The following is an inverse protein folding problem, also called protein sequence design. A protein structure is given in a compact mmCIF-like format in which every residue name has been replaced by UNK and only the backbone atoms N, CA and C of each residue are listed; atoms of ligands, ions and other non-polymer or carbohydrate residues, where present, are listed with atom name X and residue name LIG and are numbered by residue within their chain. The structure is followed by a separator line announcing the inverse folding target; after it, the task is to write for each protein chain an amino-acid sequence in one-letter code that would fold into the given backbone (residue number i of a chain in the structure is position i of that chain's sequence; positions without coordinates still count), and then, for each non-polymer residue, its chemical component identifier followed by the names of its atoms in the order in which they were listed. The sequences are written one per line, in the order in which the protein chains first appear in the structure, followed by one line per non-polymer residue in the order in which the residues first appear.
data_IF_969572575526
#
_entry.id   IF_969572575526
#
_cell.length_a   1.000
_cell.length_b   1.000
_cell.length_c   1.000
_cell.angle_alpha   90.00
_cell.angle_beta   90.00
_cell.angle_gamma   90.00
#
_symmetry.space_group_name_H-M   'P 1'
#
loop_
_entity.id
_entity.type
_entity.pdbx_description
1 polymer ?
#
# COMPACT_ATOMS: atom_id res chain seq x y z
N UNK A 1 13.76 -19.96 -20.49
CA UNK A 1 14.65 -19.10 -20.00
C UNK A 1 15.17 -18.28 -19.32
N UNK A 2 15.71 -18.10 -18.38
CA UNK A 2 15.72 -17.23 -17.25
C UNK A 2 17.13 -16.03 -17.56
N UNK A 3 16.23 -15.03 -17.94
CA UNK A 3 17.00 -13.87 -17.78
C UNK A 3 17.25 -13.49 -16.69
N UNK A 4 18.39 -13.50 -15.65
CA UNK A 4 18.87 -12.99 -14.55
C UNK A 4 19.07 -10.96 -15.01
N UNK A 5 17.65 -10.56 -14.78
CA UNK A 5 18.23 -9.41 -14.12
C UNK A 5 20.09 -8.70 -13.70
N UNK A 6 20.76 -7.79 -14.39
CA UNK A 6 21.46 -7.92 -13.84
C UNK A 6 21.23 -5.94 -13.47
N UNK A 7 20.86 -6.27 -12.44
CA UNK A 7 20.74 -5.12 -11.45
C UNK A 7 21.74 -4.68 -10.02
N UNK A 8 21.66 -3.65 -10.64
CA UNK A 8 23.09 -2.83 -9.87
C UNK A 8 22.38 -2.32 -7.72
N UNK A 9 20.92 -2.93 -7.84
CA UNK A 9 19.94 -2.63 -6.93
C UNK A 9 20.55 -3.64 -5.78
N UNK A 10 20.80 -3.06 -4.47
CA UNK A 10 21.00 -4.28 -3.44
C UNK A 10 19.54 -5.11 -3.35
N UNK A 11 19.64 -6.06 -2.88
CA UNK A 11 18.95 -6.81 -2.61
C UNK A 11 17.93 -6.14 -1.43
N UNK A 12 16.93 -5.83 -0.83
CA UNK A 12 16.08 -5.89 0.10
C UNK A 12 15.81 -6.83 1.75
N UNK A 13 16.15 -6.68 2.68
CA UNK A 13 16.07 -7.61 4.13
C UNK A 13 15.03 -6.93 4.65
N UNK A 14 14.44 -8.28 4.99
CA UNK A 14 13.45 -7.57 6.20
C UNK A 14 13.98 -8.90 7.09
N UNK A 15 14.30 -8.37 7.68
CA UNK A 15 14.17 -9.40 8.79
C UNK A 15 15.31 -10.86 8.42
N UNK A 16 14.79 -12.01 8.56
CA UNK A 16 15.16 -13.36 7.77
C UNK A 16 15.15 -13.31 5.91
N UNK A 17 14.43 -12.47 6.16
CA UNK A 17 13.60 -12.21 4.71
C UNK A 17 14.35 -11.98 3.43
N UNK A 18 14.65 -12.02 2.36
CA UNK A 18 15.10 -11.55 1.32
C UNK A 18 14.01 -11.44 0.04
N UNK A 19 14.17 -10.09 -0.40
CA UNK A 19 13.66 -10.08 -1.66
C UNK A 19 14.70 -9.07 -2.60
N UNK A 20 14.81 -10.05 -3.84
CA UNK A 20 16.12 -9.94 -4.98
C UNK A 20 16.62 -8.05 -5.39
N UNK A 21 15.21 -7.48 -5.64
CA UNK A 21 14.76 -6.47 -5.98
C UNK A 21 14.02 -6.04 -5.00
N UNK A 22 14.74 -4.84 -4.27
CA UNK A 22 13.96 -3.85 -3.10
C UNK A 22 13.50 -2.90 -4.10
N UNK A 23 12.56 -3.57 -4.33
CA UNK A 23 11.23 -2.87 -4.89
C UNK A 23 9.79 -3.44 -4.46
N UNK A 24 8.91 -2.97 -3.70
CA UNK A 24 7.70 -3.48 -3.34
C UNK A 24 6.45 -2.72 -3.86
N UNK A 25 5.46 -3.51 -4.09
CA UNK A 25 4.13 -2.79 -4.93
C UNK A 25 3.48 -2.60 -3.70
N UNK A 26 3.03 -1.41 -3.71
CA UNK A 26 2.11 -0.94 -2.67
C UNK A 26 0.83 -1.67 -2.53
N UNK A 27 0.88 -1.98 -1.11
CA UNK A 27 -1.06 -2.64 -1.36
C UNK A 27 -2.58 -1.56 -1.81
N UNK A 28 -2.75 -1.93 -3.20
CA UNK A 28 -4.13 -1.03 -3.48
C UNK A 28 -5.34 -1.80 -3.11
N UNK A 29 -6.24 -1.53 -2.35
CA UNK A 29 -7.76 -1.87 -2.42
C UNK A 29 -8.71 -0.72 -2.69
N UNK A 30 -9.69 -1.29 -3.21
CA UNK A 30 -10.65 -2.29 -2.90
C UNK A 30 -10.57 -3.37 -4.43
N UNK A 31 -9.61 -4.60 -4.46
CA UNK A 31 -9.33 -5.32 -5.45
C UNK A 31 -8.46 -5.42 -6.41
N UNK A 32 -7.84 -3.75 -6.21
CA UNK A 32 -6.89 -3.62 -7.53
C UNK A 32 -5.29 -4.24 -7.30
N UNK A 33 -4.99 -4.80 -5.91
CA UNK A 33 -3.49 -5.29 -5.96
C UNK A 33 -4.49 -6.64 -5.14
N UNK A 34 -4.49 -7.95 -5.86
CA UNK A 34 -5.00 -9.12 -5.30
C UNK A 34 -3.34 -10.30 -5.68
N UNK A 35 -4.08 -11.53 -6.02
CA UNK A 35 -3.33 -12.54 -6.42
C UNK A 35 -2.47 -12.33 -7.41
N UNK A 36 -2.92 -12.09 -9.15
CA UNK A 36 -2.91 -11.66 -9.73
C UNK A 36 -1.48 -10.63 -9.98
N UNK A 37 -1.54 -9.83 -9.47
CA UNK A 37 -0.38 -9.03 -9.26
C UNK A 37 0.58 -8.55 -8.37
N UNK A 38 0.01 -9.44 -6.96
CA UNK A 38 1.40 -9.07 -6.24
C UNK A 38 2.06 -10.28 -6.47
N UNK A 39 1.27 -11.72 -7.11
CA UNK A 39 2.42 -12.91 -7.27
C UNK A 39 3.38 -12.30 -8.56
N UNK A 40 2.94 -11.91 -9.28
CA UNK A 40 3.77 -11.36 -10.46
C UNK A 40 4.85 -10.74 -10.01
N UNK A 41 4.40 -9.56 -9.27
CA UNK A 41 6.02 -8.47 -8.43
C UNK A 41 6.69 -9.29 -7.85
N UNK A 42 5.84 -10.54 -7.25
CA UNK A 42 7.31 -11.16 -6.38
C UNK A 42 7.86 -12.96 -7.12
N UNK A 43 7.21 -13.30 -8.40
CA UNK A 43 8.03 -13.87 -9.45
C UNK A 43 9.33 -13.13 -9.83
N UNK A 44 9.12 -12.02 -9.98
CA UNK A 44 9.92 -10.62 -10.72
C UNK A 44 11.03 -10.66 -9.16
N UNK A 45 11.23 -11.34 -8.39
CA UNK A 45 12.15 -10.44 -7.17
C UNK A 45 11.77 -10.02 -6.31
N UNK A 46 10.52 -9.09 -6.50
CA UNK A 46 10.13 -8.23 -5.50
C UNK A 46 9.68 -8.42 -4.29
N UNK A 47 8.97 -7.41 -3.60
CA UNK A 47 8.11 -8.02 -2.68
C UNK A 47 6.36 -7.48 -3.14
N UNK A 48 5.65 -8.45 -3.43
CA UNK A 48 4.03 -8.37 -4.17
C UNK A 48 3.35 -8.07 -3.32
N UNK A 49 2.12 -7.06 -3.13
CA UNK A 49 1.58 -7.01 -1.70
C UNK A 49 -0.34 -6.72 -1.86
N UNK A 50 -0.55 -7.78 -1.20
CA UNK A 50 -1.97 -8.00 -1.70
C UNK A 50 -2.17 -6.81 -0.64
N UNK A 51 -3.60 -6.29 -1.26
CA UNK A 51 -4.76 -5.46 0.07
C UNK A 51 -5.65 -5.97 0.42
N UNK A 52 -5.83 -6.48 1.63
CA UNK A 52 -6.91 -6.70 2.36
C UNK A 52 -8.27 -6.07 2.69
N UNK A 53 -8.46 -4.80 1.85
CA UNK A 53 -9.55 -3.49 2.02
C UNK A 53 -10.67 -4.05 1.40
N UNK A 54 -11.79 -5.04 1.96
CA UNK A 54 -12.84 -5.45 0.76
C UNK A 54 -12.46 -6.66 0.13
N UNK A 55 -11.53 -7.44 0.13
CA UNK A 55 -10.90 -7.94 -0.71
C UNK A 55 -11.97 -9.68 -1.38
N UNK A 56 -12.70 -9.75 -0.63
CA UNK A 56 -13.39 -10.64 -1.11
C UNK A 56 -15.25 -10.16 -1.05
N UNK A 57 -14.94 -8.96 -1.93
CA UNK A 57 -16.49 -8.17 -2.58
C UNK A 57 -17.12 -9.17 -3.40
N UNK A 58 -16.37 -9.59 -4.57
CA UNK A 58 -16.82 -10.57 -5.39
C UNK A 58 -17.19 -12.05 -4.78
N UNK A 59 -16.78 -12.31 -3.70
CA UNK A 59 -17.20 -14.01 -3.03
C UNK A 59 -18.74 -14.15 -2.88
N UNK A 60 -19.14 -15.36 -3.21
CA UNK A 60 -20.55 -15.71 -3.11
C UNK A 60 -21.02 -15.24 -1.66
N UNK A 61 -21.99 -14.80 -1.15
CA UNK A 61 -22.49 -14.48 0.17
C UNK A 61 -21.85 -13.09 0.82
N UNK A 62 -21.02 -12.50 0.09
CA UNK A 62 -20.56 -10.94 0.54
C UNK A 62 -21.54 -10.07 1.31
N UNK A 63 -22.63 -9.95 0.57
CA UNK A 63 -23.20 -9.45 1.44
C UNK A 63 -24.22 -9.64 2.52
N UNK A 64 -24.31 -10.99 2.79
CA UNK A 64 -24.87 -11.13 4.04
C UNK A 64 -23.44 -11.29 5.37
N UNK A 65 -22.36 -12.01 4.41
CA UNK A 65 -20.90 -12.13 5.67
C UNK A 65 -19.85 -11.15 5.22
N UNK A 66 -19.61 -9.84 4.73
CA UNK A 66 -18.14 -8.94 4.34
C UNK A 66 -17.02 -9.85 5.46
N UNK A 67 -17.46 -9.95 6.38
CA UNK A 67 -16.21 -10.42 7.27
C UNK A 67 -15.57 -12.09 6.89
N UNK A 68 -16.67 -13.30 6.82
CA UNK A 68 -15.95 -14.19 6.65
C UNK A 68 -15.74 -14.67 5.01
N UNK A 69 -17.06 -13.16 3.93
CA UNK A 69 -15.99 -13.45 2.75
C UNK A 69 -14.35 -13.09 2.60
N UNK A 70 -13.95 -12.01 3.44
CA UNK A 70 -12.58 -11.17 3.08
C UNK A 70 -11.96 -12.01 3.67
N UNK A 71 -11.97 -12.99 5.00
CA UNK A 71 -11.01 -14.14 5.67
C UNK A 71 -10.75 -15.23 4.66
N UNK A 72 -11.74 -15.65 3.94
CA UNK A 72 -11.80 -15.96 2.76
C UNK A 72 -10.81 -15.84 2.14
N UNK A 73 -10.84 -14.81 1.16
CA UNK A 73 -10.44 -13.88 0.30
C UNK A 73 -8.97 -14.06 1.23
N UNK A 74 -8.68 -13.39 1.80
CA UNK A 74 -7.30 -13.30 2.07
C UNK A 74 -6.50 -14.73 2.01
N UNK A 75 -7.04 -15.51 2.54
CA UNK A 75 -6.48 -17.29 2.58
C UNK A 75 -5.96 -17.78 1.22
N UNK A 76 -6.71 -17.48 0.31
CA UNK A 76 -7.12 -17.55 -1.37
C UNK A 76 -6.34 -16.99 -1.98
N UNK A 77 -5.97 -15.38 -2.08
CA UNK A 77 -5.19 -14.85 -2.42
C UNK A 77 -3.68 -14.79 -2.00
N UNK A 78 -3.32 -14.84 -1.22
CA UNK A 78 -2.38 -15.56 -0.50
C UNK A 78 -1.64 -16.88 -1.00
N UNK A 79 -2.31 -17.64 -0.70
CA UNK A 79 -1.96 -18.99 -1.80
C UNK A 79 -1.69 -18.84 -3.12
N UNK A 80 -2.42 -17.92 -4.10
CA UNK A 80 -2.88 -18.10 -5.37
C UNK A 80 -1.30 -17.36 -5.27
N UNK A 81 -0.85 -15.88 -4.73
CA UNK A 81 0.14 -15.58 -5.37
C UNK A 81 1.64 -15.51 -4.77
N UNK A 82 1.55 -16.82 -3.56
CA UNK A 82 2.98 -17.76 -3.90
C UNK A 82 2.76 -19.13 -4.93
N UNK A 83 1.94 -19.35 -4.97
CA UNK A 83 1.86 -20.14 -6.34
C UNK A 83 2.47 -19.67 -7.77
N UNK A 84 2.43 -18.35 -8.21
CA UNK A 84 2.80 -17.53 -9.02
C UNK A 84 4.13 -17.31 -9.10
N UNK A 85 4.52 -16.47 -8.08
CA UNK A 85 6.15 -16.16 -7.11
C UNK A 85 6.74 -17.50 -7.46
N UNK A 86 6.53 -18.61 -7.08
CA UNK A 86 7.37 -19.97 -7.44
C UNK A 86 8.48 -19.95 -6.26
N UNK A 87 8.25 -19.07 -5.11
CA UNK A 87 9.53 -18.45 -4.22
C UNK A 87 10.63 -17.97 -4.78
N UNK A 88 10.35 -17.34 -5.48
CA UNK A 88 11.24 -15.96 -5.78
C UNK A 88 11.24 -14.76 -5.03
N UNK A 89 10.19 -14.15 -4.69
CA UNK A 89 10.16 -13.42 -3.77
C UNK A 89 9.44 -13.11 -2.91
N UNK A 90 8.85 -11.81 -2.03
CA UNK A 90 7.97 -12.18 -1.06
C UNK A 90 6.49 -11.78 -1.39
N UNK A 91 5.53 -12.40 -0.89
CA UNK A 91 4.43 -12.45 -0.85
C UNK A 91 3.58 -11.64 0.23
N UNK A 92 3.66 -10.23 0.66
CA UNK A 92 3.15 -9.43 2.05
C UNK A 92 1.63 -8.96 1.90
N UNK A 93 1.24 -8.81 2.83
CA UNK A 93 -0.70 -8.11 3.01
C UNK A 93 -0.37 -6.59 3.21
N UNK A 94 -1.33 -5.57 3.03
CA UNK A 94 -1.32 -4.92 3.09
C UNK A 94 -2.87 -4.68 3.90
N UNK A 95 -2.59 -4.20 5.45
CA UNK A 95 -3.72 -3.97 6.52
C UNK A 95 -3.83 -2.56 7.13
N UNK A 96 -5.14 -1.56 6.34
CA UNK A 96 -5.26 -0.60 7.08
C UNK A 96 -6.07 -0.68 8.79
N UNK A 97 -5.36 0.04 9.62
CA UNK A 97 -5.67 -0.09 11.12
C UNK A 97 -6.90 0.72 11.26
N UNK A 98 -7.89 1.66 9.94
CA UNK A 98 -8.97 1.95 10.06
C UNK A 98 -10.08 0.71 9.54
N UNK A 99 -9.41 -0.23 9.48
CA UNK A 99 -10.47 -1.11 9.09
C UNK A 99 -11.18 -2.11 10.57
N UNK A 100 -12.51 -2.52 10.33
CA UNK A 100 -13.21 -3.09 11.09
C UNK A 100 -12.93 -4.21 12.07
N UNK A 101 -12.23 -5.26 11.55
CA UNK A 101 -12.08 -6.35 11.48
C UNK A 101 -10.75 -6.37 11.27
N UNK A 102 -9.70 -5.69 11.50
CA UNK A 102 -8.73 -5.13 11.15
C UNK A 102 -7.65 -6.65 12.09
N UNK A 103 -7.68 -6.82 13.38
CA UNK A 103 -7.16 -7.78 14.25
C UNK A 103 -7.78 -9.18 13.16
N UNK A 104 -8.58 -9.72 12.89
CA UNK A 104 -8.79 -10.65 12.27
C UNK A 104 -8.13 -10.94 11.26
N UNK A 105 -7.86 -9.69 10.03
CA UNK A 105 -7.32 -9.73 8.90
C UNK A 105 -5.77 -10.53 9.41
N UNK A 106 -5.44 -9.68 10.27
CA UNK A 106 -4.05 -9.58 10.75
C UNK A 106 -3.43 -11.04 11.45
N UNK A 107 -4.59 -11.60 11.97
CA UNK A 107 -4.33 -13.32 12.34
C UNK A 107 -4.56 -13.82 11.31
N UNK A 108 -5.40 -14.18 10.19
CA UNK A 108 -5.29 -14.94 9.13
C UNK A 108 -4.40 -14.73 8.42
N UNK A 109 -3.79 -13.40 7.55
CA UNK A 109 -2.77 -13.13 7.36
C UNK A 109 -1.51 -14.00 7.83
N UNK A 110 -1.13 -13.89 9.04
CA UNK A 110 -0.41 -14.92 9.50
C UNK A 110 -0.44 -16.45 9.78
N UNK A 111 -1.68 -16.84 9.99
CA UNK A 111 -2.20 -18.21 10.03
C UNK A 111 -1.67 -18.81 8.27
N UNK A 112 -2.25 -17.62 7.05
CA UNK A 112 -1.37 -18.27 6.06
C UNK A 112 -0.60 -18.22 5.60
N UNK A 113 0.49 -17.41 6.39
CA UNK A 113 1.94 -17.23 6.18
C UNK A 113 2.23 -16.17 5.23
N UNK A 114 1.64 -15.03 5.41
CA UNK A 114 2.19 -13.51 4.44
C UNK A 114 3.70 -13.41 5.45
N UNK A 115 4.26 -13.36 3.95
CA UNK A 115 5.95 -12.86 4.58
C UNK A 115 6.08 -11.80 5.12
N UNK A 116 5.33 -10.29 5.04
CA UNK A 116 5.14 -9.16 5.79
C UNK A 116 3.68 -8.84 6.01
N UNK A 117 3.58 -7.70 6.74
CA UNK A 117 2.06 -7.44 6.79
C UNK A 117 2.61 -5.71 7.23
N UNK A 118 2.27 -4.89 6.06
CA UNK A 118 2.70 -3.51 6.08
C UNK A 118 1.15 -2.94 6.52
N UNK A 119 1.44 -1.83 7.09
CA UNK A 119 -0.12 -1.47 8.14
C UNK A 119 0.18 0.20 8.12
N UNK A 120 -0.76 0.75 8.07
CA UNK A 120 -1.05 2.00 8.19
C UNK A 120 -2.57 2.65 7.71
N UNK A 121 -3.07 3.65 7.31
CA UNK A 121 -4.48 4.39 7.65
C UNK A 121 -4.55 4.45 8.83
N UNK A 122 -3.91 5.05 10.02
CA UNK A 122 -3.47 5.43 11.24
C UNK A 122 -2.04 4.21 11.54
N UNK A 123 -1.64 4.47 12.77
CA UNK A 123 -0.15 4.27 13.72
C UNK A 123 -0.80 2.70 14.01
N UNK A 124 -0.13 1.54 13.62
CA UNK A 124 -0.59 0.54 14.13
C UNK A 124 -0.21 -0.36 15.57
N UNK A 125 -0.58 0.39 16.52
CA UNK A 125 -0.11 0.57 17.61
C UNK A 125 -0.09 -1.18 18.41
N UNK A 126 -0.94 -1.92 17.90
CA UNK A 126 -1.12 -3.20 18.82
C UNK A 126 -0.36 -4.28 17.66
N UNK A 127 -0.22 -4.22 16.79
CA UNK A 127 0.51 -5.24 15.35
C UNK A 127 1.04 -5.85 16.05
N UNK A 128 2.42 -5.62 16.97
CA UNK A 128 3.35 -6.75 17.44
C UNK A 128 2.75 -8.04 18.63
N UNK A 129 1.44 -7.25 19.28
CA UNK A 129 0.47 -7.98 19.73
C UNK A 129 -0.52 -9.06 19.15
N UNK A 130 -0.31 -8.52 17.84
CA UNK A 130 -1.08 -10.04 16.82
C UNK A 130 -0.23 -10.71 15.90
N UNK A 131 1.07 -10.47 16.17
CA UNK A 131 2.00 -10.88 15.25
C UNK A 131 3.27 -11.13 15.89
N UNK A 132 2.94 -12.50 16.65
CA UNK A 132 4.58 -12.94 17.64
C UNK A 132 5.49 -12.67 17.00
N UNK A 133 6.60 -12.74 18.15
CA UNK A 133 8.00 -12.75 17.17
C UNK A 133 8.57 -13.88 16.69
N UNK A 134 8.39 -14.97 17.25
CA UNK A 134 8.62 -16.72 16.72
C UNK A 134 7.77 -16.64 15.49
N UNK A 135 6.74 -15.73 15.14
CA UNK A 135 5.96 -16.17 13.42
C UNK A 135 6.86 -15.52 12.32
N UNK A 136 6.54 -16.43 11.54
CA UNK A 136 7.60 -15.95 9.81
C UNK A 136 7.33 -14.84 9.33
N UNK A 137 6.13 -14.24 9.76
CA UNK A 137 5.24 -13.21 9.20
C UNK A 137 6.01 -11.84 9.62
N UNK A 138 6.66 -11.09 8.97
CA UNK A 138 7.21 -9.35 9.39
C UNK A 138 6.22 -8.70 9.56
N UNK A 139 6.74 -7.52 10.32
CA UNK A 139 5.71 -6.45 10.52
C UNK A 139 6.40 -5.19 10.06
N UNK A 140 5.37 -4.43 9.37
CA UNK A 140 6.12 -2.82 9.29
C UNK A 140 5.13 -1.83 9.09
N UNK A 141 5.51 -0.67 9.62
CA UNK A 141 4.59 -0.02 9.76
C UNK A 141 4.43 1.42 9.12
N UNK A 142 3.69 2.09 8.42
CA UNK A 142 3.54 3.35 7.63
C UNK A 142 3.74 4.53 8.46
N UNK A 143 5.01 5.17 7.98
CA UNK A 143 4.92 6.40 8.40
C UNK A 143 5.29 7.45 8.18
N UNK A 144 5.11 9.02 7.90
CA UNK A 144 5.04 9.61 7.05
C UNK A 144 5.75 11.06 8.08
N UNK A 145 6.11 10.80 9.28
CA UNK A 145 6.85 11.87 9.84
C UNK A 145 8.09 11.24 10.46
N UNK A 146 9.22 11.70 11.25
CA UNK A 146 10.30 10.99 12.08
C UNK A 146 9.22 11.28 13.94
N UNK A 147 8.41 11.98 13.65
CA UNK A 147 7.70 12.10 15.03
C UNK A 147 6.59 11.10 15.43
N UNK A 148 5.80 10.36 13.55
CA UNK A 148 5.14 8.92 13.91
C UNK A 148 6.20 8.15 14.03
N UNK A 149 7.17 7.86 13.21
CA UNK A 149 8.58 6.64 13.59
C UNK A 149 8.96 6.17 14.62
N UNK A 150 9.24 7.82 15.67
CA UNK A 150 9.65 7.43 16.73
C UNK A 150 8.68 7.22 17.93
N UNK A 151 7.48 7.86 17.59
CA UNK A 151 6.16 7.02 18.34
C UNK A 151 5.92 5.71 18.18
N UNK A 152 5.65 5.22 16.97
CA UNK A 152 5.51 3.58 16.60
C UNK A 152 6.80 2.76 17.30
N UNK A 153 7.93 3.26 16.78
CA UNK A 153 9.16 2.07 17.82
C UNK A 153 9.47 2.45 19.29
N UNK A 154 9.33 3.48 19.65
CA UNK A 154 8.89 3.88 20.88
C UNK A 154 8.01 3.09 21.89
N UNK A 155 6.79 3.03 21.64
CA UNK A 155 5.54 2.29 21.85
C UNK A 155 5.95 0.70 21.30
N UNK A 156 6.19 0.19 20.16
CA UNK A 156 6.45 -1.26 20.23
C UNK A 156 8.08 -1.71 21.28
N UNK A 157 8.73 -0.89 21.19
CA UNK A 157 9.84 -1.42 21.97
C UNK A 157 9.51 -1.55 23.89
N UNK A 158 8.79 -0.63 24.00
CA UNK A 158 8.22 -0.16 25.35
C UNK A 158 7.18 -1.55 25.71
N UNK A 159 6.05 -1.52 25.13
CA UNK A 159 4.94 -2.39 25.54
C UNK A 159 5.07 -3.67 24.89
N UNK A 160 5.72 -4.37 24.08
CA UNK A 160 5.70 -5.40 24.15
C UNK A 160 7.65 -6.02 23.59
N UNK A 161 8.33 -5.30 24.00
CA UNK A 161 9.70 -5.54 23.94
C UNK A 161 10.03 -5.93 22.55
N UNK A 162 9.42 -5.55 21.17
CA UNK A 162 10.19 -4.95 19.95
C UNK A 162 10.14 -4.01 18.75
N UNK A 163 10.97 -4.20 18.13
CA UNK A 163 10.80 -3.40 17.44
C UNK A 163 10.28 -3.79 15.47
N UNK A 164 10.14 -2.79 14.81
CA UNK A 164 9.48 -2.71 13.06
C UNK A 164 10.65 -3.83 12.73
N UNK A 165 10.39 -4.72 12.09
CA UNK A 165 10.91 -5.75 10.42
C UNK A 165 11.58 -4.48 9.65
N UNK A 166 10.24 -3.66 9.49
CA UNK A 166 10.57 -3.01 8.11
C UNK A 166 10.02 -1.41 8.58
N UNK A 167 10.53 -0.63 7.95
CA UNK A 167 9.70 1.03 7.85
C UNK A 167 9.55 1.34 6.65
N UNK A 168 8.22 1.55 6.19
CA UNK A 168 7.33 2.27 5.17
C UNK A 168 7.44 4.10 5.33
N UNK A 169 8.37 4.51 4.60
CA UNK A 169 8.02 6.01 5.02
C UNK A 169 7.16 6.68 3.65
N UNK A 170 5.88 7.29 3.71
CA UNK A 170 5.01 7.51 2.78
C UNK A 170 5.05 9.11 2.47
N UNK A 171 5.57 9.39 1.57
CA UNK A 171 5.98 11.08 1.13
C UNK A 171 4.34 12.00 0.85
N UNK A 172 4.09 12.88 1.34
CA UNK A 172 3.19 13.84 0.50
C UNK A 172 2.71 13.57 -1.26
N UNK A 173 3.58 12.86 -2.49
CA UNK A 173 2.99 12.91 -3.44
C UNK A 173 2.18 11.53 -3.58
N UNK A 174 2.04 10.56 -2.28
CA UNK A 174 1.43 9.15 -2.12
C UNK A 174 0.14 9.54 -2.83
N UNK A 175 -0.38 8.15 -3.61
CA UNK A 175 -1.59 7.71 -3.54
C UNK A 175 -2.46 7.33 -2.44
N UNK A 176 -4.03 7.68 -2.56
CA UNK A 176 -4.79 6.75 -1.35
C UNK A 176 -5.03 7.49 -0.31
N UNK A 177 -5.11 7.46 0.91
CA UNK A 177 -4.93 7.96 2.27
C UNK A 177 -3.43 8.26 2.90
N UNK A 178 -3.53 10.02 3.29
CA UNK A 178 -1.97 10.26 3.42
C UNK A 178 -2.15 11.02 4.64
N UNK A 179 -1.02 10.48 5.01
CA UNK A 179 -0.32 11.08 6.40
C UNK A 179 -0.24 12.74 6.78
N UNK A 180 -0.72 13.55 5.98
CA UNK A 180 -0.63 14.69 5.67
C UNK A 180 -1.55 15.62 6.28
N UNK A 181 -1.84 16.71 6.77
CA UNK A 181 -2.59 17.44 6.76
C UNK A 181 -3.11 18.54 5.43
N UNK A 182 -4.43 18.80 4.91
CA UNK A 182 -4.37 19.28 3.63
C UNK A 182 -3.80 20.79 3.30
N UNK A 183 -3.37 20.87 4.57
CA UNK A 183 -2.29 22.58 4.59
C UNK A 183 -1.15 22.31 4.24
N UNK A 184 -0.53 21.36 4.91
CA UNK A 184 0.60 20.79 4.58
C UNK A 184 0.62 19.94 3.27
N UNK A 185 -0.16 19.51 2.42
CA UNK A 185 -0.38 18.55 1.25
C UNK A 185 -0.81 20.37 -0.15
N UNK A 186 -1.42 21.42 0.77
CA UNK A 186 -1.46 22.65 -0.39
C UNK A 186 0.02 23.31 -0.73
N UNK A 187 0.76 23.25 0.69
CA UNK A 187 2.23 23.74 0.59
C UNK A 187 3.54 22.95 0.46
N UNK A 188 2.87 21.34 0.06
CA UNK A 188 4.27 20.19 -0.30
C UNK A 188 5.42 20.65 -0.82
N UNK A 189 5.34 21.67 -1.89
CA UNK A 189 6.63 21.93 -2.41
C UNK A 189 7.69 23.04 -1.38
N UNK A 190 7.13 23.38 -0.82
CA UNK A 190 7.56 23.78 0.61
C UNK A 190 8.68 23.03 1.78
N UNK A 191 7.87 21.66 1.73
CA UNK A 191 8.40 20.46 2.52
C UNK A 191 9.64 20.09 1.83
N UNK A 192 10.91 20.12 2.89
CA UNK A 192 11.97 19.57 2.64
C UNK A 192 11.63 17.73 3.31
N UNK A 193 11.19 17.09 2.32
CA UNK A 193 10.70 15.49 2.62
C UNK A 193 12.26 15.04 2.55
N UNK A 194 12.71 14.98 1.83
CA UNK A 194 14.51 14.61 2.02
C UNK A 194 15.12 14.61 3.18
N UNK A 195 14.96 16.17 3.72
CA UNK A 195 14.89 15.61 5.38
C UNK A 195 14.53 14.88 6.01
N UNK A 196 13.15 14.53 6.25
CA UNK A 196 12.00 13.76 6.88
C UNK A 196 12.88 12.38 6.47
N UNK A 197 13.06 12.14 5.35
CA UNK A 197 13.44 10.62 4.99
C UNK A 197 15.00 10.31 6.07
N UNK A 198 15.63 11.57 5.80
CA UNK A 198 17.38 10.93 6.60
C UNK A 198 16.89 10.80 7.94
N UNK A 199 16.02 11.78 8.37
CA UNK A 199 15.53 11.88 10.10
C UNK A 199 14.73 10.60 10.73
N UNK A 200 13.58 10.19 9.99
CA UNK A 200 13.78 8.76 10.11
C UNK A 200 14.96 7.44 10.02
N UNK A 201 15.75 7.56 9.36
CA UNK A 201 16.72 6.83 9.20
C UNK A 201 17.65 7.06 10.26
N UNK A 202 18.20 8.04 10.78
CA UNK A 202 18.50 8.91 12.08
C UNK A 202 18.11 8.01 13.11
N UNK A 203 16.59 7.88 13.70
CA UNK A 203 16.05 7.74 14.80
C UNK A 203 15.67 6.24 15.00
N UNK A 204 15.81 5.18 13.85
CA UNK A 204 15.81 3.97 13.76
C UNK A 204 16.76 3.41 14.74
N UNK A 205 18.01 3.88 14.41
CA UNK A 205 19.49 4.13 14.70
C UNK A 205 19.50 3.17 16.55
N UNK A 206 18.87 3.95 17.48
CA UNK A 206 18.42 3.94 18.95
C UNK A 206 18.09 2.45 18.88
N UNK A 207 16.99 1.97 18.04
CA UNK A 207 16.11 0.46 18.02
C UNK A 207 16.93 -0.48 17.48
N UNK A 208 17.60 -0.33 16.44
CA UNK A 208 18.65 -0.95 15.70
C UNK A 208 19.92 -1.44 17.37
N UNK A 209 20.48 -0.65 17.51
CA UNK A 209 21.35 -0.64 18.47
C UNK A 209 20.86 -1.72 19.29
N UNK A 210 19.49 -1.27 20.38
CA UNK A 210 18.59 -1.90 21.44
C UNK A 210 18.38 -3.57 20.84
N UNK A 211 17.96 -3.69 19.99
CA UNK A 211 17.80 -4.77 19.30
C UNK A 211 18.12 -6.19 18.61
N UNK A 212 19.44 -5.47 18.33
CA UNK A 212 20.61 -6.01 17.92
C UNK A 212 20.13 -6.63 16.16
N UNK A 213 19.61 -5.84 15.37
CA UNK A 213 18.80 -6.46 14.17
C UNK A 213 18.92 -5.13 13.00
N UNK A 214 19.02 -5.18 11.92
CA UNK A 214 19.09 -4.31 11.23
C UNK A 214 17.05 -3.38 10.71
N UNK A 215 16.91 -2.45 10.67
CA UNK A 215 15.47 -1.97 10.02
C UNK A 215 15.71 -1.03 8.70
N UNK A 216 15.42 -2.07 8.30
CA UNK A 216 15.29 -1.40 6.38
C UNK A 216 14.44 -0.43 6.45
N UNK A 217 14.62 0.70 5.47
CA UNK A 217 13.37 1.76 5.08
C UNK A 217 13.12 1.92 3.75
N UNK A 218 11.86 1.68 3.56
CA UNK A 218 11.56 1.81 2.28
C UNK A 218 10.65 3.27 2.07
N UNK A 219 11.23 3.88 1.20
CA UNK A 219 10.13 5.11 0.52
C UNK A 219 9.41 5.09 -0.20
N UNK A 220 8.04 5.87 -0.07
CA UNK A 220 7.39 5.56 -0.97
C UNK A 220 6.45 6.47 -1.28
N UNK A 221 5.95 6.88 -2.33
CA UNK A 221 5.21 8.46 -2.72
C UNK A 221 6.44 9.08 -3.85
N UNK A 222 5.77 9.53 -4.82
CA UNK A 222 6.11 10.47 -5.80
C UNK A 222 7.38 9.07 -6.81
N UNK A 223 7.34 8.30 -6.54
CA UNK A 223 8.51 7.36 -6.64
C UNK A 223 7.98 7.05 -8.33
N UNK A 224 8.59 6.44 -9.56
CA UNK A 224 8.14 6.24 -10.76
C UNK A 224 9.06 6.26 -11.59
N UNK A 225 10.36 6.00 -11.83
CA UNK A 225 11.27 5.25 -12.67
C UNK A 225 12.59 5.14 -11.54
N UNK A 226 13.50 4.55 -12.82
CA UNK A 226 14.64 4.75 -12.10
C UNK A 226 15.65 5.65 -10.72
N UNK A 227 15.16 6.83 -11.94
CA UNK A 227 16.28 8.05 -11.03
C UNK A 227 15.67 8.34 -9.57
N UNK A 228 14.16 8.05 -9.43
CA UNK A 228 13.36 8.68 -8.34
C UNK A 228 14.40 7.46 -7.06
N UNK A 229 14.28 5.89 -7.60
CA UNK A 229 14.79 5.18 -6.82
C UNK A 229 15.63 5.28 -6.39
N UNK A 230 16.96 5.77 -7.23
CA UNK A 230 18.27 6.31 -6.90
C UNK A 230 18.38 7.47 -6.24
N UNK A 231 17.71 8.30 -6.65
CA UNK A 231 17.31 9.52 -5.27
C UNK A 231 17.38 8.95 -4.25
N UNK A 232 16.05 8.27 -3.55
CA UNK A 232 15.80 7.52 -2.54
C UNK A 232 17.05 6.65 -1.66
N UNK A 233 17.58 5.92 -3.11
CA UNK A 233 18.70 5.25 -2.01
C UNK A 233 19.92 6.03 -1.63
N UNK A 234 20.54 7.03 -2.74
CA UNK A 234 21.31 8.07 -1.99
C UNK A 234 20.93 9.08 -0.71
N UNK A 235 19.57 8.80 -0.30
CA UNK A 235 19.25 9.59 0.97
C UNK A 235 19.42 8.36 1.75
N UNK A 236 19.69 6.84 1.64
CA UNK A 236 19.88 6.18 2.39
C UNK A 236 18.63 5.14 2.90
N UNK A 237 17.88 5.32 2.25
CA UNK A 237 16.58 3.96 2.21
C UNK A 237 17.44 2.79 1.82
N UNK A 238 16.87 1.77 1.95
CA UNK A 238 17.24 0.11 1.26
C UNK A 238 16.14 -0.56 0.05
N UNK A 239 15.29 0.29 0.09
CA UNK A 239 14.06 0.41 -1.19
C UNK A 239 13.09 1.04 -1.48
N UNK A 240 12.53 0.84 -2.11
CA UNK A 240 11.16 1.60 -2.69
C UNK A 240 9.89 0.85 -2.63
N UNK A 241 8.58 1.79 -2.48
CA UNK A 241 7.09 1.14 -2.65
C UNK A 241 6.68 2.30 -3.19
N UNK A 242 6.01 1.38 -4.61
CA UNK A 242 5.24 1.58 -5.72
C UNK A 242 4.23 1.26 -6.03
N UNK A 243 3.47 2.47 -6.50
CA UNK A 243 1.74 1.55 -6.64
C UNK A 243 1.38 2.05 -7.79
N UNK A 244 1.12 3.50 -8.35
CA UNK A 244 0.41 3.58 -9.58
C UNK A 244 0.44 3.25 -10.61
N UNK A 245 1.94 3.08 -10.69
CA UNK A 245 2.54 2.49 -12.13
C UNK A 245 2.05 0.85 -12.21
N UNK A 246 2.11 0.09 -10.84
CA UNK A 246 1.59 -1.40 -10.97
C UNK A 246 0.26 -1.69 -11.52
N UNK A 247 -0.66 -0.37 -11.28
CA UNK A 247 -1.76 -0.43 -11.93
C UNK A 247 -1.94 -0.39 -13.17
N UNK A 248 -1.27 0.41 -13.87
CA UNK A 248 -1.08 0.06 -15.51
C UNK A 248 -0.26 -1.04 -16.03
N UNK A 249 -0.89 -2.43 -15.22
CA UNK A 249 -0.21 -3.61 -15.39
C UNK A 249 -1.15 -4.51 -16.34
N UNK A 250 -0.55 -5.23 -17.10
CA UNK A 250 -1.55 -6.97 -17.85
C UNK A 250 -2.42 -7.72 -16.19
N UNK A 251 -1.16 -7.61 -15.46
CA UNK A 251 -0.95 -8.38 -14.28
C UNK A 251 -1.84 -7.85 -12.94
N UNK A 252 -2.44 -6.47 -12.91
CA UNK A 252 -3.32 -5.78 -12.38
C UNK A 252 -4.71 -6.50 -11.80
N UNK A 253 -5.59 -6.68 -11.06
CA UNK A 253 -6.10 -7.23 -10.66
C UNK A 253 -7.33 -6.28 -10.91
N UNK A 254 -7.74 -5.03 -11.32
CA UNK A 254 -8.79 -4.45 -11.78
C UNK A 254 -9.19 -4.81 -13.15
N UNK A 255 -10.54 -4.33 -13.57
CA UNK A 255 -11.13 -4.13 -14.80
C UNK A 255 -10.33 -3.16 -16.03
N UNK A 256 -9.98 -3.79 -17.35
CA UNK A 256 -9.28 -2.97 -18.11
C UNK A 256 -9.70 -1.67 -17.94
N UNK A 257 -11.27 -1.02 -17.62
CA UNK A 257 -11.24 0.85 -18.33
C UNK A 257 -10.62 1.14 -16.65
N UNK A 258 -10.81 0.60 -15.40
CA UNK A 258 -9.79 0.96 -14.66
C UNK A 258 -8.55 1.30 -14.73
N UNK A 259 -7.46 0.77 -15.42
CA UNK A 259 -6.19 0.51 -15.93
C UNK A 259 -6.11 1.89 -17.05
N UNK A 260 -7.12 1.63 -17.87
CA UNK A 260 -6.89 2.68 -19.53
C UNK A 260 -7.56 4.44 -18.57
N UNK A 261 -7.94 4.21 -17.25
CA UNK A 261 -8.36 5.41 -16.74
C UNK A 261 -7.30 6.29 -15.85
N UNK A 262 -6.08 5.37 -15.89
CA UNK A 262 -5.03 5.16 -15.68
C UNK A 262 -3.69 6.40 -16.47
N UNK A 263 -3.82 5.44 -18.12
CA UNK A 263 -3.31 6.16 -18.67
C UNK A 263 -3.87 7.20 -19.68
N UNK A 264 -4.85 7.28 -18.93
CA UNK A 264 -5.50 8.64 -19.91
C UNK A 264 -5.97 9.73 -18.88
N UNK A 265 -5.43 9.37 -17.79
CA UNK A 265 -5.15 10.80 -16.88
C UNK A 265 -4.05 11.55 -16.79
N UNK A 266 -4.34 12.85 -17.03
CA UNK A 266 -3.40 13.83 -16.53
C UNK A 266 -3.14 14.45 -15.17
N UNK A 267 -1.87 15.51 -15.14
CA UNK A 267 -1.54 15.92 -14.08
C UNK A 267 -2.60 16.89 -13.16
N UNK A 268 -3.63 17.88 -14.05
CA UNK A 268 -4.52 18.23 -13.77
C UNK A 268 -5.83 17.53 -13.50
N UNK A 269 -6.27 16.16 -13.35
CA UNK A 269 -7.12 15.46 -13.07
C UNK A 269 -6.62 14.86 -11.59
N UNK A 270 -5.56 14.78 -11.06
CA UNK A 270 -5.17 14.97 -9.34
C UNK A 270 -5.74 15.47 -8.66
N UNK A 271 -6.56 15.49 -7.82
CA UNK A 271 -7.51 16.49 -6.86
C UNK A 271 -6.72 15.70 -5.12
N UNK A 272 -6.83 16.58 -4.09
CA UNK A 272 -6.63 15.73 -2.67
C UNK A 272 -8.13 15.92 -2.39
N UNK A 273 -8.88 15.08 -2.01
CA UNK A 273 -10.13 14.64 -1.48
C UNK A 273 -10.57 14.69 0.18
N UNK A 274 -11.61 14.39 0.22
CA UNK A 274 -11.93 14.28 2.14
C UNK A 274 -12.20 13.20 2.16
N UNK A 275 -11.39 12.06 2.25
CA UNK A 275 -12.13 10.42 2.37
C UNK A 275 -13.07 10.57 3.70
N UNK A 276 -13.89 9.09 3.88
CA UNK A 276 -14.58 8.67 4.49
C UNK A 276 -13.97 7.85 5.62
N UNK A 277 -12.52 7.93 5.51
CA UNK A 277 -11.80 7.22 6.56
C UNK A 277 -11.57 8.86 7.99
N UNK A 278 -11.72 9.60 6.88
CA UNK A 278 -11.10 11.00 8.16
C UNK A 278 -9.76 11.66 7.63
N UNK A 279 -8.95 10.81 6.78
CA UNK A 279 -8.12 11.39 6.29
C UNK A 279 -8.07 12.25 4.48
N UNK A 280 -7.22 13.31 4.76
CA UNK A 280 -6.62 13.64 3.33
C UNK A 280 -6.76 12.22 2.21
N UNK A 281 -7.02 12.35 1.16
CA UNK A 281 -6.62 11.44 -0.19
C UNK A 281 -6.40 11.38 -1.25
N UNK A 282 -5.36 11.03 -2.30
CA UNK A 282 -5.19 11.60 -3.56
C UNK A 282 -5.82 11.01 -4.56
N UNK A 283 -6.88 11.04 -5.39
CA UNK A 283 -7.76 10.73 -6.56
C UNK A 283 -7.78 10.75 -7.52
N UNK A 284 -8.11 10.42 -8.67
CA UNK A 284 -8.73 11.04 -9.84
C UNK A 284 -9.67 12.28 -9.94
N UNK A 285 -9.75 13.10 -10.36
CA UNK A 285 -11.06 13.97 -10.35
C UNK A 285 -12.00 13.38 -11.72
N UNK A 286 -13.04 12.30 -11.16
CA UNK A 286 -13.79 11.93 -11.94
C UNK A 286 -14.98 12.60 -11.99
N UNK A 287 -16.14 12.06 -12.87
CA UNK A 287 -17.67 12.39 -12.80
C UNK A 287 -18.28 12.25 -10.89
N UNK A 288 -17.83 10.84 -10.52
CA UNK A 288 -18.17 10.84 -9.32
C UNK A 288 -17.89 11.62 -8.12
N UNK A 289 -16.73 11.99 -8.52
CA UNK A 289 -15.48 13.41 -7.48
C UNK A 289 -16.35 14.65 -7.44
N UNK A 290 -16.40 15.04 -9.22
CA UNK A 290 -17.52 16.08 -8.84
C UNK A 290 -18.95 16.24 -8.33
N UNK A 291 -19.08 14.86 -8.55
CA UNK A 291 -20.46 14.78 -7.88
C UNK A 291 -20.36 14.71 -6.07
N UNK A 292 -19.54 14.62 -5.35
CA UNK A 292 -19.29 14.89 -3.96
C UNK A 292 -19.03 15.80 -3.78
N UNK A 293 -18.10 16.89 -4.30
CA UNK A 293 -18.16 18.20 -4.43
C UNK A 293 -19.37 18.84 -4.32
N UNK A 294 -20.16 18.78 -5.15
CA UNK A 294 -21.94 19.21 -5.03
C UNK A 294 -22.47 19.24 -4.08
N UNK A 295 -22.07 17.76 -3.00
CA UNK A 295 -22.49 17.38 -2.27
C UNK A 295 -22.99 16.10 -1.28
N UNK A 296 -22.81 15.55 -0.33
CA UNK A 296 -23.11 14.38 0.24
C UNK A 296 -24.15 13.24 -0.79
N UNK A 297 -23.08 12.45 -0.72
CA UNK A 297 -24.01 10.93 -1.32
C UNK A 297 -24.69 10.54 -0.32
N UNK A 298 -25.97 10.22 -0.05
CA UNK A 298 -26.19 9.09 1.01
C UNK A 298 -25.77 8.08 0.71
N UNK A 299 -25.48 7.16 2.09
CA UNK A 299 -24.96 5.54 1.56
C UNK A 299 -26.83 4.98 1.82
N UNK A 300 -27.23 4.17 0.76
CA UNK A 300 -27.94 3.35 0.86
C UNK A 300 -27.58 2.17 1.50
N UNK A 301 -26.28 1.45 1.41
CA UNK A 301 -25.88 0.24 1.87
C UNK A 301 -24.88 0.19 2.96
N UNK A 302 -24.77 -0.45 3.91
CA UNK A 302 -23.65 0.04 5.23
C UNK A 302 -22.62 -1.46 4.71
N UNK A 303 -21.29 -1.16 4.17
CA UNK A 303 -20.59 -2.69 4.01
C UNK A 303 -19.74 -2.81 5.66
N UNK A 304 -20.01 -2.35 6.30
CA UNK A 304 -19.60 -2.77 7.81
C UNK A 304 -17.83 -2.60 7.54
N UNK A 305 -17.14 -1.38 6.60
CA UNK A 305 -15.52 -1.42 5.95
C UNK A 305 -14.96 -0.91 7.47
N UNK A 306 -15.17 0.34 7.93
CA UNK A 306 -14.56 0.89 9.28
C UNK A 306 -14.87 0.99 10.08
N UNK A 307 -14.07 0.82 11.22
CA UNK A 307 -14.44 0.61 12.54
C UNK A 307 -15.54 2.56 13.28
N UNK A 308 -14.68 3.31 12.45
CA UNK A 308 -15.39 4.76 12.65
C UNK A 308 -15.44 5.21 11.28
N UNK A 309 -17.26 4.52 10.93
CA UNK A 309 -17.70 5.39 10.41
C UNK A 309 -19.08 6.24 10.79
N UNK A 310 -19.44 7.51 10.43
CA UNK A 310 -20.63 7.78 10.63
C UNK A 310 -21.62 8.01 9.27
N UNK A 311 -22.30 6.77 8.95
CA UNK A 311 -22.89 6.94 7.70
C UNK A 311 -24.16 8.26 7.50
N UNK A 312 -24.61 8.76 8.34
CA UNK A 312 -24.90 9.67 8.66
C UNK A 312 -24.44 11.39 7.94
N UNK A 313 -23.01 11.21 8.56
CA UNK A 313 -21.76 12.04 7.99
C UNK A 313 -20.89 12.14 7.08
N UNK A 314 -20.67 11.00 6.69
CA UNK A 314 -19.42 10.79 5.39
C UNK A 314 -20.11 11.28 3.95
N UNK A 315 -19.04 11.95 3.20
CA UNK A 315 -19.26 11.98 2.21
C UNK A 315 -19.99 11.21 0.89
N UNK A 316 -19.94 10.49 1.02
CA UNK A 316 -20.35 8.90 0.46
C UNK A 316 -19.57 7.54 0.80
N UNK A 317 -20.05 6.33 0.35
CA UNK A 317 -20.09 5.15 1.11
C UNK A 317 -18.07 4.93 0.06
N UNK A 318 -17.42 4.64 1.16
CA UNK A 318 -16.16 4.12 0.16
C UNK A 318 -15.96 3.01 0.39
N UNK A 319 -16.57 1.99 0.26
CA UNK A 319 -16.58 0.59 0.16
C UNK A 319 -17.03 0.61 -1.20
N UNK A 320 -18.06 0.74 -1.41
CA UNK A 320 -19.29 1.13 -2.68
C UNK A 320 -18.28 1.50 -3.92
N UNK A 321 -18.01 2.82 -3.59
CA UNK A 321 -17.52 3.25 -4.47
C UNK A 321 -16.00 3.10 -5.31
N UNK A 322 -14.89 2.39 -4.42
CA UNK A 322 -13.74 1.22 -4.96
C UNK A 322 -14.05 0.24 -5.36
N UNK A 323 -15.70 -0.14 -4.92
CA UNK A 323 -15.85 -1.75 -5.62
C UNK A 323 -16.68 -1.18 -7.15
N UNK A 324 -17.37 0.05 -7.45
CA UNK A 324 -17.80 0.62 -9.11
C UNK A 324 -16.22 0.52 -9.30
N UNK A 325 -15.36 1.27 -8.81
CA UNK A 325 -14.35 2.02 -9.61
C UNK A 325 -13.77 0.25 -10.29
N UNK A 326 -13.39 -1.00 -9.01
CA UNK A 326 -12.19 -1.63 -9.82
C UNK A 326 -12.89 -2.81 -10.74
N UNK A 327 -14.07 -2.47 -10.57
CA UNK A 327 -15.39 -3.37 -11.61
C UNK A 327 -15.72 -2.84 -12.95
N UNK A 328 -14.74 -1.49 -13.04
CA UNK A 328 -14.45 -0.83 -14.32
C UNK A 328 -15.62 0.25 -14.54
N UNK A 329 -16.74 0.52 -13.43
CA UNK A 329 -17.74 1.79 -13.44
C UNK A 329 -16.92 3.12 -12.69
N UNK A 330 -16.00 3.51 -13.58
CA UNK A 330 -14.94 4.50 -13.56
C UNK A 330 -15.42 5.93 -13.47
N UNK A 331 -16.71 6.13 -13.51
CA UNK A 331 -17.36 7.36 -13.88
C UNK A 331 -18.19 7.52 -12.59
N UNK A 332 -18.87 6.46 -11.97
CA UNK A 332 -19.34 6.73 -10.60
C UNK A 332 -18.33 5.61 -9.48
N UNK A 333 -17.23 5.44 -9.38
CA UNK A 333 -16.37 4.99 -8.49
C UNK A 333 -15.32 5.98 -8.13
N UNK A 334 -14.80 5.47 -7.00
CA UNK A 334 -13.47 6.23 -6.80
C UNK A 334 -12.35 5.55 -7.04
N UNK A 335 -11.35 6.38 -7.68
CA UNK A 335 -9.82 6.30 -8.70
C UNK A 335 -9.04 6.91 -7.54
N UNK A 336 -7.93 5.87 -6.27
CA UNK A 336 -6.94 6.65 -6.16
C UNK A 336 -6.24 6.99 -6.63
N UNK A 337 -4.89 7.97 -6.98
CA UNK A 337 -4.01 7.46 -7.24
C UNK A 337 -2.27 8.44 -6.88
N UNK A 338 -1.29 8.31 -7.16
CA UNK A 338 -0.52 8.97 -6.77
C UNK A 338 0.01 10.37 -7.60
N UNK A 339 0.62 11.22 -7.09
CA UNK A 339 0.64 12.64 -7.70
C UNK A 339 1.33 12.50 -9.23
N UNK A 340 2.48 11.15 -9.62
CA UNK A 340 2.39 11.44 -10.71
C UNK A 340 1.56 10.27 -11.99
N UNK A 341 0.85 10.08 -11.64
CA UNK A 341 -0.14 9.09 -12.48
C UNK A 341 -0.24 9.69 -14.15
N UNK A 342 -0.23 10.99 -14.02
CA UNK A 342 -0.31 11.24 -15.63
C UNK A 342 0.98 11.54 -15.93
N UNK A 343 2.48 10.97 -16.17
CA UNK A 343 3.20 10.05 -16.73
C UNK A 343 2.81 8.90 -16.93
N UNK A 344 2.10 7.88 -16.44
CA UNK A 344 1.66 6.78 -17.33
C UNK A 344 1.12 7.17 -18.77
N UNK A 345 2.00 6.51 -19.68
CA UNK A 345 1.48 6.56 -20.93
C UNK A 345 0.62 4.97 -21.61
N UNK A 346 0.98 4.00 -21.29
CA UNK A 346 0.32 2.55 -21.27
C UNK A 346 0.34 1.49 -20.54
N UNK A 347 -0.05 0.51 -20.74
CA UNK A 347 -0.15 -0.68 -19.93
C UNK A 347 0.75 -1.43 -20.38
N UNK A 348 1.42 -2.03 -19.53
CA UNK A 348 2.31 -2.56 -19.50
C UNK A 348 2.63 -4.55 -18.92
N UNK A 349 3.64 -4.99 -19.25
CA UNK A 349 3.74 -6.40 -18.33
C UNK A 349 4.15 -5.96 -17.16
N UNK A 350 4.13 -6.09 -15.84
CA UNK A 350 4.66 -6.34 -14.83
C UNK A 350 6.35 -6.95 -14.69
N UNK A 351 6.42 -7.76 -15.74
CA UNK A 351 7.65 -8.04 -16.28
C UNK A 351 8.54 -7.09 -16.99
N UNK A 352 7.94 -6.57 -17.82
CA UNK A 352 8.95 -4.67 -18.59
C UNK A 352 8.85 -3.88 -17.84
N UNK A 353 7.77 -3.60 -16.25
CA UNK A 353 7.92 -2.27 -15.43
C UNK A 353 8.71 -3.14 -14.36
N UNK A 354 9.31 -4.34 -13.98
CA UNK A 354 10.10 -4.53 -12.86
C UNK A 354 11.39 -4.18 -13.78
N UNK A 355 11.86 -4.62 -14.98
CA UNK A 355 13.41 -4.82 -15.93
C UNK A 355 13.45 -3.15 -15.82
N UNK A 356 12.36 -2.29 -15.94
CA UNK A 356 12.48 -0.70 -16.44
C UNK A 356 13.02 -0.05 -15.31
N UNK A 357 12.54 -0.37 -14.00
CA UNK A 357 12.38 0.18 -12.45
C UNK A 357 14.27 -0.44 -12.09
N UNK A 358 14.40 -1.87 -12.82
CA UNK A 358 15.87 -2.41 -11.84
C UNK A 358 17.17 -1.91 -12.72
N UNK A 359 17.06 -1.43 -14.51
CA UNK A 359 17.93 -1.63 -14.81
C UNK A 359 17.99 -0.28 -15.29
N UNK A 360 17.10 0.48 -15.43
CA UNK A 360 16.76 2.10 -15.69
C UNK A 360 16.48 2.23 -17.13
#
# INVERSE_FOLDING_TARGET
MDREYKSSLRCLKIGDKVAELPIIQGGMGVGVSRSSLAGAVAAEGGVGVISTAQIGYDEAGFEKDQAGCNLKAIRKHIWMAREIAKGKGLVGVNIMVALKHYKEHVKEAVECGADVIISGAGLPMNLPELVPEFCRTKIAPIVSSKRAANLILKMWAHRYNRTADLIVVEGPEAGGHLGFSRDQLAHRDEMDFDQEIRDIIACKKEYEEKFGREIPVVVAGGIFDRKDIDHAMALGADGVQIASRFVATKECDADERYKQAYVNARKEDVQIIQSPVGMPGRALCNPFMKLVENGRIPVKKCYNCLEKCNQGQVPYCITKALIDAVEGDVENGLMFCGANVGRIDKITSVHELMRELAEG
#
